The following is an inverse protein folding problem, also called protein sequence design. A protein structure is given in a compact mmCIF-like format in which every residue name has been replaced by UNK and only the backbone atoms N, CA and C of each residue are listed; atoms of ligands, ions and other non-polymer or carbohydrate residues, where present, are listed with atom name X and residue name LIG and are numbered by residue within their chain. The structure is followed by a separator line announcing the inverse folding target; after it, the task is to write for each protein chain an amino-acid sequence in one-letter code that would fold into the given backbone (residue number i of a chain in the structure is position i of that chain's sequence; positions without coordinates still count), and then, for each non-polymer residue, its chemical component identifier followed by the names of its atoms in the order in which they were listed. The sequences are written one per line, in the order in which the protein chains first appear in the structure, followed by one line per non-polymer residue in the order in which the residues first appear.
data_IF_535770791780
#
_entry.id   IF_535770791780
#
_cell.length_a   1.000
_cell.length_b   1.000
_cell.length_c   1.000
_cell.angle_alpha   90.00
_cell.angle_beta   90.00
_cell.angle_gamma   90.00
#
_symmetry.space_group_name_H-M   'P 1'
#
loop_
_entity.id
_entity.type
_entity.pdbx_description
1 polymer ?
2 non-polymer ?
3 water ?
#
# COMPACT_ATOMS: atom_id res chain seq x y z
N UNK A 29 -8.35 35.82 -19.84
CA UNK A 29 -8.44 34.50 -20.55
C UNK A 29 -7.03 33.87 -20.60
N UNK A 30 -6.03 34.56 -21.17
CA UNK A 30 -4.65 34.02 -21.37
C UNK A 30 -3.95 34.22 -20.02
N UNK A 31 -4.27 35.36 -19.41
CA UNK A 31 -3.88 35.77 -18.05
C UNK A 31 -4.29 34.63 -17.08
N UNK A 32 -5.46 34.03 -17.27
CA UNK A 32 -6.06 33.06 -16.31
C UNK A 32 -5.37 31.70 -16.52
N UNK A 33 -5.13 31.31 -17.79
CA UNK A 33 -4.36 30.11 -18.18
C UNK A 33 -2.93 30.22 -17.66
N UNK A 34 -2.27 31.38 -17.81
CA UNK A 34 -0.97 31.67 -17.15
C UNK A 34 -1.11 31.57 -15.64
N UNK A 35 -2.15 32.14 -15.03
CA UNK A 35 -2.30 32.09 -13.55
C UNK A 35 -2.38 30.61 -13.11
N UNK A 36 -3.17 29.81 -13.78
CA UNK A 36 -3.37 28.36 -13.43
C UNK A 36 -2.01 27.66 -13.43
N UNK A 37 -1.21 27.84 -14.50
CA UNK A 37 0.14 27.23 -14.59
C UNK A 37 1.06 27.77 -13.49
N UNK A 38 1.08 29.07 -13.22
CA UNK A 38 1.90 29.67 -12.14
C UNK A 38 1.53 29.06 -10.77
N UNK A 39 0.24 28.90 -10.47
CA UNK A 39 -0.22 28.35 -9.19
C UNK A 39 0.25 26.88 -9.03
N UNK A 40 0.05 26.09 -10.06
CA UNK A 40 0.46 24.63 -10.03
C UNK A 40 1.97 24.58 -9.83
N UNK A 41 2.73 25.36 -10.62
CA UNK A 41 4.21 25.42 -10.46
C UNK A 41 4.61 25.83 -9.05
N UNK A 42 4.05 26.93 -8.53
CA UNK A 42 4.47 27.41 -7.21
C UNK A 42 4.08 26.46 -6.10
N UNK A 43 2.89 25.85 -6.20
CA UNK A 43 2.39 24.92 -5.18
C UNK A 43 3.30 23.67 -5.19
N UNK A 44 3.59 23.16 -6.39
CA UNK A 44 4.50 22.00 -6.56
C UNK A 44 5.83 22.32 -5.88
N UNK A 45 6.39 23.50 -6.09
CA UNK A 45 7.71 23.87 -5.51
C UNK A 45 7.62 23.90 -4.00
N UNK A 46 6.71 24.71 -3.46
CA UNK A 46 6.67 24.98 -2.00
C UNK A 46 6.24 23.74 -1.24
N UNK A 47 5.17 23.05 -1.68
CA UNK A 47 4.69 21.81 -1.02
C UNK A 47 5.76 20.73 -1.18
N UNK A 48 6.40 20.67 -2.35
CA UNK A 48 7.55 19.78 -2.59
C UNK A 48 8.64 19.96 -1.53
N UNK A 49 8.89 21.19 -1.08
CA UNK A 49 9.97 21.52 -0.12
C UNK A 49 9.52 21.33 1.33
N UNK A 50 8.33 21.78 1.71
CA UNK A 50 7.95 21.91 3.13
C UNK A 50 6.76 21.00 3.46
N UNK A 51 6.05 20.46 2.47
CA UNK A 51 4.89 19.58 2.72
C UNK A 51 3.59 20.36 2.62
N UNK A 52 2.52 19.68 2.20
CA UNK A 52 1.17 20.25 2.06
C UNK A 52 0.77 21.01 3.33
N UNK A 53 0.93 20.37 4.50
CA UNK A 53 0.38 20.92 5.77
C UNK A 53 1.09 22.23 6.14
N UNK A 54 2.30 22.46 5.65
CA UNK A 54 3.18 23.58 6.10
C UNK A 54 3.05 24.81 5.19
N UNK A 55 2.32 24.78 4.08
CA UNK A 55 2.22 25.95 3.17
C UNK A 55 0.76 26.22 2.85
N UNK A 56 0.28 27.45 3.13
CA UNK A 56 -1.11 27.86 2.85
C UNK A 56 -1.28 28.46 1.47
N UNK A 57 -2.52 28.56 1.01
CA UNK A 57 -2.88 29.12 -0.31
C UNK A 57 -2.46 30.60 -0.41
N UNK A 58 -2.51 31.45 0.65
CA UNK A 58 -2.03 32.83 0.50
C UNK A 58 -0.55 32.90 0.06
N UNK A 59 0.30 32.10 0.68
CA UNK A 59 1.75 32.03 0.36
C UNK A 59 1.95 31.56 -1.08
N UNK A 60 1.15 30.58 -1.53
CA UNK A 60 1.23 30.05 -2.91
C UNK A 60 0.80 31.14 -3.91
N UNK A 61 -0.27 31.88 -3.63
CA UNK A 61 -0.73 33.00 -4.50
C UNK A 61 0.40 34.03 -4.63
N UNK A 62 1.04 34.39 -3.51
CA UNK A 62 2.15 35.39 -3.46
C UNK A 62 3.33 34.86 -4.28
N UNK A 63 3.73 33.62 -4.05
CA UNK A 63 4.81 32.94 -4.82
C UNK A 63 4.52 33.07 -6.32
N UNK A 64 3.28 32.83 -6.73
CA UNK A 64 2.83 32.83 -8.14
C UNK A 64 2.60 34.27 -8.66
N UNK A 65 2.54 35.27 -7.78
CA UNK A 65 2.29 36.68 -8.15
C UNK A 65 0.86 36.93 -8.58
N UNK A 66 -0.12 36.22 -8.04
CA UNK A 66 -1.55 36.46 -8.40
C UNK A 66 -2.30 36.80 -7.12
N UNK A 67 -3.50 37.34 -7.27
CA UNK A 67 -4.39 37.72 -6.14
C UNK A 67 -5.09 36.45 -5.65
N UNK A 68 -5.59 36.46 -4.42
CA UNK A 68 -6.41 35.37 -3.88
C UNK A 68 -7.61 35.16 -4.81
N UNK A 69 -8.20 36.23 -5.36
CA UNK A 69 -9.39 36.09 -6.21
C UNK A 69 -9.09 35.28 -7.46
N UNK A 70 -7.93 35.48 -8.06
CA UNK A 70 -7.47 34.76 -9.28
C UNK A 70 -7.22 33.29 -8.90
N UNK A 71 -6.67 33.03 -7.71
CA UNK A 71 -6.42 31.63 -7.26
C UNK A 71 -7.75 30.92 -7.03
N UNK A 72 -8.69 31.57 -6.34
CA UNK A 72 -10.03 31.04 -6.02
C UNK A 72 -10.80 30.76 -7.31
N UNK A 73 -10.64 31.57 -8.36
CA UNK A 73 -11.30 31.34 -9.68
C UNK A 73 -10.83 29.99 -10.29
N UNK A 74 -9.57 29.63 -10.06
CA UNK A 74 -8.96 28.42 -10.70
C UNK A 74 -9.19 27.19 -9.82
N UNK A 75 -9.13 27.34 -8.50
CA UNK A 75 -9.16 26.20 -7.53
C UNK A 75 -10.13 26.53 -6.40
N UNK A 76 -11.22 25.74 -6.30
CA UNK A 76 -12.23 25.85 -5.22
C UNK A 76 -11.53 25.89 -3.86
N UNK A 77 -10.50 25.06 -3.65
CA UNK A 77 -9.89 24.98 -2.29
C UNK A 77 -8.47 24.43 -2.41
N UNK A 78 -7.76 24.41 -1.30
CA UNK A 78 -6.39 23.92 -1.25
C UNK A 78 -6.26 22.50 -1.84
N UNK A 79 -7.13 21.57 -1.46
CA UNK A 79 -7.06 20.15 -1.87
C UNK A 79 -7.22 20.06 -3.41
N UNK A 80 -8.02 20.92 -4.04
CA UNK A 80 -8.24 20.92 -5.52
C UNK A 80 -6.93 21.29 -6.24
N UNK A 81 -6.20 22.26 -5.70
CA UNK A 81 -4.88 22.63 -6.24
C UNK A 81 -3.92 21.45 -6.04
N UNK A 82 -3.94 20.81 -4.88
CA UNK A 82 -3.07 19.63 -4.62
C UNK A 82 -3.39 18.53 -5.63
N UNK A 83 -4.67 18.25 -5.93
CA UNK A 83 -5.01 17.20 -6.93
C UNK A 83 -4.32 17.51 -8.27
N UNK A 84 -4.30 18.76 -8.72
CA UNK A 84 -3.67 19.13 -10.02
C UNK A 84 -2.15 19.03 -9.92
N UNK A 85 -1.58 19.34 -8.76
CA UNK A 85 -0.12 19.19 -8.52
C UNK A 85 0.23 17.71 -8.65
N UNK A 86 -0.57 16.84 -8.06
CA UNK A 86 -0.28 15.38 -8.12
C UNK A 86 -0.27 14.93 -9.58
N UNK A 87 -1.20 15.39 -10.40
CA UNK A 87 -1.29 14.98 -11.82
C UNK A 87 -0.01 15.37 -12.54
N UNK A 88 0.50 16.59 -12.38
CA UNK A 88 1.72 16.98 -13.16
C UNK A 88 2.94 16.27 -12.59
N UNK A 89 3.02 16.07 -11.27
CA UNK A 89 4.10 15.25 -10.64
C UNK A 89 4.05 13.81 -11.17
N UNK A 90 2.89 13.17 -11.18
CA UNK A 90 2.76 11.77 -11.65
C UNK A 90 3.14 11.66 -13.14
N UNK A 91 2.71 12.60 -13.97
CA UNK A 91 3.09 12.65 -15.42
C UNK A 91 4.61 12.67 -15.55
N UNK A 92 5.29 13.45 -14.71
CA UNK A 92 6.77 13.58 -14.73
C UNK A 92 7.44 12.30 -14.18
N UNK A 93 6.88 11.72 -13.12
CA UNK A 93 7.37 10.40 -12.62
C UNK A 93 7.36 9.38 -13.76
N UNK A 94 6.23 9.20 -14.46
CA UNK A 94 6.08 8.16 -15.50
C UNK A 94 6.98 8.49 -16.70
N UNK A 95 7.13 9.75 -17.06
CA UNK A 95 8.02 10.20 -18.16
C UNK A 95 9.46 9.86 -17.78
N UNK A 96 9.87 10.13 -16.54
CA UNK A 96 11.26 9.89 -16.09
C UNK A 96 11.52 8.38 -16.00
N UNK A 97 10.54 7.59 -15.56
CA UNK A 97 10.71 6.10 -15.56
C UNK A 97 11.01 5.63 -16.99
N UNK A 98 10.21 6.06 -17.97
CA UNK A 98 10.34 5.68 -19.39
C UNK A 98 11.72 6.11 -19.92
N UNK A 99 12.21 7.29 -19.52
CA UNK A 99 13.52 7.85 -19.94
C UNK A 99 14.65 6.98 -19.37
N UNK A 100 14.58 6.62 -18.09
CA UNK A 100 15.63 5.81 -17.43
C UNK A 100 15.65 4.38 -18.02
N UNK A 101 14.48 3.82 -18.32
CA UNK A 101 14.41 2.50 -19.02
C UNK A 101 15.01 2.64 -20.43
N UNK A 102 14.68 3.70 -21.20
CA UNK A 102 15.24 3.91 -22.57
C UNK A 102 16.76 4.08 -22.46
N UNK A 103 17.25 4.72 -21.40
CA UNK A 103 18.68 5.02 -21.19
C UNK A 103 19.47 3.79 -20.70
N UNK A 104 18.79 2.78 -20.13
CA UNK A 104 19.48 1.58 -19.59
C UNK A 104 20.12 0.77 -20.72
N UNK A 105 19.67 0.95 -21.97
CA UNK A 105 20.00 0.06 -23.12
C UNK A 105 19.43 -1.34 -22.98
N UNK A 106 18.41 -1.57 -22.15
CA UNK A 106 17.73 -2.89 -22.06
C UNK A 106 17.32 -3.34 -23.47
N UNK A 107 17.73 -4.55 -23.85
CA UNK A 107 17.54 -5.18 -25.19
C UNK A 107 16.46 -6.25 -25.12
N UNK A 108 16.11 -6.72 -23.92
CA UNK A 108 15.06 -7.75 -23.73
C UNK A 108 14.01 -7.23 -22.74
N UNK A 109 12.78 -7.79 -22.80
CA UNK A 109 11.76 -7.52 -21.79
C UNK A 109 12.26 -7.76 -20.36
N UNK A 110 13.02 -8.84 -20.13
CA UNK A 110 13.56 -9.12 -18.79
C UNK A 110 14.44 -7.95 -18.32
N UNK A 111 15.36 -7.47 -19.17
CA UNK A 111 16.27 -6.36 -18.80
C UNK A 111 15.48 -5.04 -18.62
N UNK A 112 14.39 -4.86 -19.35
CA UNK A 112 13.51 -3.66 -19.19
C UNK A 112 12.82 -3.71 -17.83
N UNK A 113 12.43 -4.90 -17.35
CA UNK A 113 11.78 -5.04 -16.03
C UNK A 113 12.81 -4.73 -14.96
N UNK A 114 14.03 -5.23 -15.10
CA UNK A 114 15.11 -4.94 -14.14
C UNK A 114 15.36 -3.41 -14.11
N UNK A 115 15.36 -2.77 -15.28
CA UNK A 115 15.66 -1.33 -15.37
C UNK A 115 14.48 -0.55 -14.76
N UNK A 116 13.26 -1.01 -14.98
CA UNK A 116 12.03 -0.33 -14.49
C UNK A 116 12.02 -0.36 -12.97
N UNK A 117 12.40 -1.47 -12.36
CA UNK A 117 12.45 -1.58 -10.87
C UNK A 117 13.51 -0.61 -10.34
N UNK A 118 14.71 -0.58 -10.94
CA UNK A 118 15.78 0.35 -10.50
C UNK A 118 15.30 1.79 -10.71
N UNK A 119 14.61 2.07 -11.83
CA UNK A 119 14.10 3.42 -12.16
C UNK A 119 13.09 3.87 -11.11
N UNK A 120 12.20 3.00 -10.63
CA UNK A 120 11.20 3.37 -9.60
C UNK A 120 11.89 3.78 -8.30
N UNK A 121 12.89 3.05 -7.84
CA UNK A 121 13.65 3.38 -6.61
C UNK A 121 14.33 4.75 -6.78
N UNK A 122 14.88 5.01 -7.97
CA UNK A 122 15.56 6.28 -8.30
C UNK A 122 14.52 7.42 -8.29
N UNK A 123 13.41 7.27 -8.99
CA UNK A 123 12.41 8.36 -9.16
C UNK A 123 11.70 8.61 -7.81
N UNK A 124 11.30 7.55 -7.10
CA UNK A 124 10.56 7.69 -5.82
C UNK A 124 11.49 8.26 -4.75
N UNK A 125 12.81 8.21 -4.99
CA UNK A 125 13.82 8.76 -4.08
C UNK A 125 14.02 10.25 -4.29
N UNK A 126 13.48 10.85 -5.35
CA UNK A 126 13.51 12.31 -5.57
C UNK A 126 12.77 12.95 -4.40
N UNK A 127 13.38 13.92 -3.66
CA UNK A 127 12.76 14.52 -2.46
C UNK A 127 11.35 15.11 -2.70
N UNK A 128 11.10 15.68 -3.87
CA UNK A 128 9.75 16.21 -4.21
C UNK A 128 8.75 15.06 -4.36
N UNK A 129 9.14 13.99 -5.05
CA UNK A 129 8.24 12.82 -5.25
C UNK A 129 7.96 12.18 -3.88
N UNK A 130 8.99 11.97 -3.06
CA UNK A 130 8.83 11.45 -1.69
C UNK A 130 7.76 12.25 -0.96
N UNK A 131 7.92 13.57 -0.93
CA UNK A 131 7.05 14.47 -0.12
C UNK A 131 5.63 14.50 -0.71
N UNK A 132 5.47 14.65 -2.03
CA UNK A 132 4.13 14.90 -2.63
C UNK A 132 3.39 13.58 -2.87
N UNK A 133 4.09 12.54 -3.34
CA UNK A 133 3.40 11.28 -3.76
C UNK A 133 3.37 10.28 -2.58
N UNK A 134 4.48 10.08 -1.89
CA UNK A 134 4.57 9.00 -0.89
C UNK A 134 3.97 9.47 0.47
N UNK A 135 4.14 10.74 0.83
CA UNK A 135 3.74 11.23 2.16
C UNK A 135 2.44 12.03 2.08
N UNK A 136 2.36 13.06 1.23
CA UNK A 136 1.18 13.96 1.24
C UNK A 136 -0.01 13.34 0.51
N UNK A 137 0.18 12.74 -0.66
CA UNK A 137 -0.99 12.35 -1.49
C UNK A 137 -1.91 11.34 -0.78
N UNK A 138 -1.41 10.27 -0.09
CA UNK A 138 -2.31 9.36 0.62
C UNK A 138 -3.16 10.09 1.68
N UNK A 139 -2.61 11.14 2.31
CA UNK A 139 -3.31 11.92 3.37
C UNK A 139 -4.34 12.83 2.71
N UNK A 140 -3.96 13.63 1.73
CA UNK A 140 -4.83 14.69 1.14
C UNK A 140 -5.89 14.05 0.24
N UNK A 141 -5.52 13.04 -0.56
CA UNK A 141 -6.48 12.43 -1.53
C UNK A 141 -7.40 11.43 -0.79
N UNK A 142 -6.93 10.88 0.32
CA UNK A 142 -7.57 9.71 0.96
C UNK A 142 -7.18 8.43 0.24
N UNK A 143 -7.47 7.29 0.85
CA UNK A 143 -7.06 5.98 0.33
C UNK A 143 -7.62 5.72 -1.08
N UNK A 144 -8.93 5.88 -1.28
CA UNK A 144 -9.60 5.54 -2.56
C UNK A 144 -9.02 6.44 -3.67
N UNK A 145 -8.88 7.74 -3.36
CA UNK A 145 -8.36 8.74 -4.30
C UNK A 145 -6.95 8.39 -4.73
N UNK A 146 -6.09 8.12 -3.76
CA UNK A 146 -4.66 7.87 -3.97
C UNK A 146 -4.48 6.58 -4.78
N UNK A 147 -5.22 5.54 -4.41
CA UNK A 147 -5.10 4.26 -5.14
C UNK A 147 -5.54 4.46 -6.59
N UNK A 148 -6.57 5.28 -6.83
CA UNK A 148 -7.10 5.47 -8.19
C UNK A 148 -6.02 6.12 -9.07
N UNK A 149 -5.38 7.15 -8.52
CA UNK A 149 -4.27 7.89 -9.20
C UNK A 149 -3.08 6.95 -9.44
N UNK A 150 -2.63 6.24 -8.40
CA UNK A 150 -1.48 5.32 -8.48
C UNK A 150 -1.71 4.29 -9.60
N UNK A 151 -2.93 3.73 -9.66
CA UNK A 151 -3.28 2.70 -10.66
C UNK A 151 -3.36 3.32 -12.05
N UNK A 152 -3.95 4.52 -12.16
CA UNK A 152 -4.12 5.19 -13.46
C UNK A 152 -2.73 5.39 -14.06
N UNK A 153 -1.72 5.71 -13.25
CA UNK A 153 -0.39 6.05 -13.79
C UNK A 153 0.46 4.79 -13.98
N UNK A 154 0.31 3.76 -13.16
CA UNK A 154 1.31 2.67 -13.03
C UNK A 154 0.82 1.37 -13.70
N UNK A 155 -0.48 1.11 -13.69
CA UNK A 155 -0.96 -0.26 -14.06
C UNK A 155 -0.62 -0.52 -15.54
N UNK A 156 -0.91 0.43 -16.43
CA UNK A 156 -0.63 0.34 -17.88
C UNK A 156 0.80 -0.05 -18.19
N UNK A 157 1.78 0.72 -17.69
CA UNK A 157 3.24 0.46 -17.93
C UNK A 157 3.55 -0.95 -17.41
N UNK A 158 3.12 -1.27 -16.20
CA UNK A 158 3.46 -2.54 -15.51
C UNK A 158 2.92 -3.71 -16.35
N UNK A 159 1.64 -3.66 -16.73
CA UNK A 159 0.99 -4.74 -17.52
C UNK A 159 1.70 -4.90 -18.85
N UNK A 160 2.10 -3.81 -19.49
CA UNK A 160 2.82 -3.86 -20.79
C UNK A 160 4.17 -4.59 -20.64
N UNK A 161 4.98 -4.25 -19.63
CA UNK A 161 6.28 -4.94 -19.40
C UNK A 161 6.06 -6.43 -19.17
N UNK A 162 5.00 -6.77 -18.43
CA UNK A 162 4.69 -8.20 -18.12
C UNK A 162 4.30 -8.89 -19.43
N UNK A 163 3.40 -8.29 -20.22
CA UNK A 163 2.91 -8.90 -21.50
C UNK A 163 4.11 -9.15 -22.44
N UNK A 164 5.03 -8.19 -22.57
CA UNK A 164 6.22 -8.32 -23.47
C UNK A 164 7.08 -9.48 -22.97
N UNK A 165 7.30 -9.61 -21.66
CA UNK A 165 8.17 -10.68 -21.10
C UNK A 165 7.52 -12.03 -21.37
N UNK A 166 6.20 -12.14 -21.19
CA UNK A 166 5.46 -13.41 -21.47
C UNK A 166 5.59 -13.77 -22.96
N UNK A 167 5.36 -12.80 -23.87
CA UNK A 167 5.48 -12.97 -25.34
C UNK A 167 6.90 -13.43 -25.72
N UNK A 168 7.95 -12.92 -25.06
CA UNK A 168 9.36 -13.23 -25.34
C UNK A 168 9.79 -14.57 -24.72
N UNK A 169 8.90 -15.28 -24.02
CA UNK A 169 9.23 -16.51 -23.26
C UNK A 169 10.11 -16.24 -22.03
N UNK A 170 10.11 -15.03 -21.47
CA UNK A 170 10.97 -14.69 -20.29
C UNK A 170 10.17 -14.72 -18.99
N UNK A 171 8.87 -14.92 -19.09
CA UNK A 171 7.99 -14.99 -17.91
C UNK A 171 6.90 -16.00 -18.26
N UNK A 172 6.56 -16.87 -17.33
CA UNK A 172 5.54 -17.93 -17.54
C UNK A 172 4.20 -17.28 -17.94
N UNK A 173 3.51 -17.85 -18.94
CA UNK A 173 2.12 -17.48 -19.28
C UNK A 173 1.30 -17.55 -17.99
N UNK A 174 0.57 -16.48 -17.72
CA UNK A 174 -0.23 -16.29 -16.49
C UNK A 174 -1.14 -15.07 -16.69
N UNK A 175 -2.19 -14.92 -15.87
CA UNK A 175 -3.02 -13.73 -15.88
C UNK A 175 -2.20 -12.50 -15.47
N UNK A 176 -2.24 -11.48 -16.30
CA UNK A 176 -1.33 -10.30 -16.25
C UNK A 176 -1.71 -9.38 -15.08
N UNK A 177 -3.00 -9.09 -14.90
CA UNK A 177 -3.45 -8.07 -13.93
C UNK A 177 -3.12 -8.50 -12.50
N UNK A 178 -3.42 -9.75 -12.04
CA UNK A 178 -3.02 -10.18 -10.70
C UNK A 178 -1.51 -10.07 -10.42
N UNK A 179 -0.66 -10.44 -11.38
CA UNK A 179 0.82 -10.33 -11.21
C UNK A 179 1.17 -8.85 -11.09
N UNK A 180 0.63 -8.01 -11.97
CA UNK A 180 0.92 -6.55 -12.00
C UNK A 180 0.57 -5.96 -10.61
N UNK A 181 -0.56 -6.36 -10.05
CA UNK A 181 -1.09 -5.81 -8.78
C UNK A 181 -0.16 -6.19 -7.62
N UNK A 182 0.23 -7.46 -7.54
CA UNK A 182 1.15 -7.98 -6.47
C UNK A 182 2.50 -7.26 -6.57
N UNK A 183 3.03 -7.14 -7.79
CA UNK A 183 4.34 -6.45 -7.98
C UNK A 183 4.20 -4.98 -7.61
N UNK A 184 3.08 -4.34 -7.95
CA UNK A 184 2.87 -2.90 -7.60
C UNK A 184 2.83 -2.74 -6.05
N UNK A 185 2.16 -3.63 -5.34
CA UNK A 185 2.15 -3.65 -3.87
C UNK A 185 3.56 -3.79 -3.31
N UNK A 186 4.34 -4.72 -3.85
CA UNK A 186 5.73 -4.91 -3.43
C UNK A 186 6.53 -3.61 -3.66
N UNK A 187 6.40 -3.00 -4.84
CA UNK A 187 7.23 -1.83 -5.24
C UNK A 187 6.80 -0.59 -4.43
N UNK A 188 5.51 -0.44 -4.16
CA UNK A 188 4.94 0.67 -3.35
C UNK A 188 5.45 0.55 -1.92
N UNK A 189 5.46 -0.66 -1.37
CA UNK A 189 5.95 -0.86 0.01
C UNK A 189 7.47 -0.64 0.01
N UNK A 190 8.20 -1.04 -1.03
CA UNK A 190 9.65 -0.77 -1.09
C UNK A 190 9.88 0.74 -0.98
N UNK A 191 9.13 1.53 -1.76
CA UNK A 191 9.32 2.99 -1.84
C UNK A 191 8.98 3.62 -0.49
N UNK A 192 7.87 3.19 0.13
CA UNK A 192 7.45 3.78 1.41
C UNK A 192 8.46 3.42 2.51
N UNK A 193 9.00 2.22 2.49
CA UNK A 193 9.99 1.76 3.50
C UNK A 193 11.24 2.66 3.41
N UNK A 194 11.74 2.92 2.20
CA UNK A 194 12.92 3.81 2.00
C UNK A 194 12.55 5.23 2.44
N UNK A 195 11.37 5.72 2.07
CA UNK A 195 10.93 7.10 2.36
C UNK A 195 10.98 7.38 3.88
N UNK A 196 10.72 6.38 4.72
CA UNK A 196 10.57 6.59 6.19
C UNK A 196 11.71 5.92 6.95
N UNK A 197 12.68 5.31 6.29
CA UNK A 197 13.80 4.59 6.95
C UNK A 197 14.67 5.55 7.76
N UNK A 198 15.18 5.09 8.91
CA UNK A 198 16.26 5.74 9.71
C UNK A 198 17.46 6.05 8.82
N UNK A 199 17.94 5.07 8.05
CA UNK A 199 19.08 5.25 7.09
C UNK A 199 18.60 4.95 5.66
N UNK A 200 18.05 5.94 4.93
CA UNK A 200 17.46 5.70 3.61
C UNK A 200 18.45 5.20 2.55
N UNK A 201 19.72 5.61 2.64
CA UNK A 201 20.78 5.15 1.71
C UNK A 201 20.92 3.62 1.78
N UNK A 202 20.97 3.08 3.00
CA UNK A 202 21.13 1.65 3.27
C UNK A 202 19.81 0.93 2.93
N UNK A 203 18.66 1.48 3.34
CA UNK A 203 17.32 0.94 3.04
C UNK A 203 17.18 0.74 1.53
N UNK A 204 17.64 1.71 0.73
CA UNK A 204 17.51 1.68 -0.73
C UNK A 204 18.45 0.61 -1.30
N UNK A 205 19.72 0.55 -0.88
CA UNK A 205 20.65 -0.53 -1.33
C UNK A 205 20.01 -1.91 -1.07
N UNK A 206 19.54 -2.12 0.15
CA UNK A 206 19.07 -3.44 0.64
C UNK A 206 17.73 -3.79 -0.05
N UNK A 207 16.86 -2.82 -0.25
CA UNK A 207 15.55 -3.03 -0.90
C UNK A 207 15.79 -3.36 -2.37
N UNK A 208 16.74 -2.67 -3.02
CA UNK A 208 17.07 -2.92 -4.45
C UNK A 208 17.54 -4.38 -4.58
N UNK A 209 18.37 -4.85 -3.64
CA UNK A 209 18.89 -6.26 -3.63
C UNK A 209 17.76 -7.26 -3.50
N UNK A 210 16.84 -7.04 -2.57
CA UNK A 210 15.74 -8.02 -2.40
C UNK A 210 14.83 -7.99 -3.63
N UNK A 211 14.50 -6.84 -4.20
CA UNK A 211 13.64 -6.78 -5.42
C UNK A 211 14.34 -7.45 -6.61
N UNK A 212 15.65 -7.25 -6.72
CA UNK A 212 16.40 -7.90 -7.83
C UNK A 212 16.33 -9.42 -7.66
N UNK A 213 16.52 -9.94 -6.43
CA UNK A 213 16.45 -11.39 -6.15
C UNK A 213 15.05 -11.91 -6.51
N UNK A 214 14.02 -11.17 -6.14
CA UNK A 214 12.60 -11.51 -6.36
C UNK A 214 12.33 -11.61 -7.86
N UNK A 215 12.72 -10.62 -8.64
CA UNK A 215 12.36 -10.63 -10.10
C UNK A 215 13.25 -11.66 -10.82
N UNK A 216 14.50 -11.81 -10.41
CA UNK A 216 15.46 -12.79 -11.00
C UNK A 216 14.99 -14.23 -10.72
N UNK A 217 14.27 -14.47 -9.63
CA UNK A 217 13.65 -15.77 -9.32
C UNK A 217 12.49 -16.07 -10.25
N UNK A 218 11.84 -15.08 -10.83
CA UNK A 218 10.68 -15.26 -11.73
C UNK A 218 11.05 -15.16 -13.21
N UNK A 219 12.12 -14.46 -13.56
CA UNK A 219 12.38 -14.16 -14.99
C UNK A 219 13.25 -15.28 -15.58
N UNK A 220 12.82 -15.82 -16.72
CA UNK A 220 13.64 -16.75 -17.55
C UNK A 220 14.47 -15.89 -18.51
N UNK A 221 15.57 -15.34 -18.02
CA UNK A 221 16.42 -14.44 -18.82
C UNK A 221 16.87 -13.27 -17.97
N UNK B 31 -15.80 -1.92 34.85
CA UNK B 31 -16.61 -0.68 34.92
C UNK B 31 -16.53 0.02 33.57
N UNK B 32 -15.50 0.86 33.41
CA UNK B 32 -15.06 1.47 32.12
C UNK B 32 -14.61 0.36 31.15
N UNK B 33 -13.84 -0.62 31.66
CA UNK B 33 -13.33 -1.79 30.90
C UNK B 33 -14.51 -2.61 30.36
N UNK B 34 -15.53 -2.88 31.18
CA UNK B 34 -16.78 -3.57 30.77
C UNK B 34 -17.47 -2.78 29.65
N UNK B 35 -17.62 -1.46 29.80
CA UNK B 35 -18.30 -0.62 28.79
C UNK B 35 -17.49 -0.70 27.48
N UNK B 36 -16.19 -0.50 27.56
CA UNK B 36 -15.28 -0.49 26.37
C UNK B 36 -15.39 -1.83 25.67
N UNK B 37 -15.33 -2.95 26.40
CA UNK B 37 -15.39 -4.31 25.82
C UNK B 37 -16.75 -4.52 25.13
N UNK B 38 -17.86 -4.13 25.75
CA UNK B 38 -19.19 -4.19 25.11
C UNK B 38 -19.21 -3.39 23.80
N UNK B 39 -18.67 -2.17 23.82
CA UNK B 39 -18.72 -1.28 22.62
C UNK B 39 -17.86 -1.89 21.51
N UNK B 40 -16.67 -2.35 21.83
CA UNK B 40 -15.73 -2.93 20.81
C UNK B 40 -16.38 -4.17 20.21
N UNK B 41 -16.95 -5.04 21.05
CA UNK B 41 -17.65 -6.25 20.55
C UNK B 41 -18.77 -5.86 19.59
N UNK B 42 -19.66 -4.95 20.00
CA UNK B 42 -20.81 -4.53 19.17
C UNK B 42 -20.34 -3.88 17.87
N UNK B 43 -19.31 -3.02 17.95
CA UNK B 43 -18.78 -2.30 16.77
C UNK B 43 -18.16 -3.31 15.80
N UNK B 44 -17.35 -4.23 16.29
CA UNK B 44 -16.75 -5.30 15.45
C UNK B 44 -17.88 -6.05 14.73
N UNK B 45 -18.97 -6.40 15.42
CA UNK B 45 -20.08 -7.18 14.80
C UNK B 45 -20.73 -6.36 13.67
N UNK B 46 -21.23 -5.17 14.01
CA UNK B 46 -22.07 -4.37 13.08
C UNK B 46 -21.23 -3.80 11.92
N UNK B 47 -20.04 -3.25 12.22
CA UNK B 47 -19.12 -2.73 11.18
C UNK B 47 -18.62 -3.90 10.33
N UNK B 48 -18.35 -5.03 10.96
CA UNK B 48 -17.97 -6.29 10.28
C UNK B 48 -18.98 -6.66 9.22
N UNK B 49 -20.27 -6.43 9.50
CA UNK B 49 -21.37 -6.85 8.59
C UNK B 49 -21.66 -5.78 7.53
N UNK B 50 -21.73 -4.50 7.90
CA UNK B 50 -22.28 -3.44 7.01
C UNK B 50 -21.23 -2.39 6.64
N UNK B 51 -20.09 -2.37 7.32
CA UNK B 51 -19.01 -1.40 7.03
C UNK B 51 -19.07 -0.20 7.94
N UNK B 52 -17.91 0.36 8.23
CA UNK B 52 -17.73 1.57 9.05
C UNK B 52 -18.72 2.64 8.67
N UNK B 53 -18.81 2.97 7.38
CA UNK B 53 -19.56 4.17 6.92
C UNK B 53 -21.06 3.99 7.20
N UNK B 54 -21.55 2.76 7.25
CA UNK B 54 -23.00 2.46 7.26
C UNK B 54 -23.57 2.34 8.67
N UNK B 55 -22.76 2.35 9.72
CA UNK B 55 -23.28 2.20 11.11
C UNK B 55 -22.74 3.35 11.97
N UNK B 56 -23.65 4.07 12.63
CA UNK B 56 -23.39 5.21 13.52
C UNK B 56 -23.17 4.75 14.94
N UNK B 57 -22.57 5.61 15.76
CA UNK B 57 -22.23 5.28 17.17
C UNK B 57 -23.51 5.01 17.98
N UNK B 58 -24.66 5.70 17.79
CA UNK B 58 -25.86 5.35 18.57
C UNK B 58 -26.34 3.90 18.38
N UNK B 59 -26.31 3.38 17.14
CA UNK B 59 -26.69 1.97 16.87
C UNK B 59 -25.72 1.02 17.56
N UNK B 60 -24.44 1.36 17.60
CA UNK B 60 -23.42 0.54 18.32
C UNK B 60 -23.67 0.59 19.84
N UNK B 61 -24.04 1.74 20.38
CA UNK B 61 -24.38 1.92 21.82
C UNK B 61 -25.56 1.00 22.17
N UNK B 62 -26.57 0.96 21.32
CA UNK B 62 -27.78 0.10 21.50
C UNK B 62 -27.37 -1.38 21.46
N UNK B 63 -26.58 -1.78 20.47
CA UNK B 63 -26.13 -3.19 20.37
C UNK B 63 -25.40 -3.58 21.67
N UNK B 64 -24.58 -2.68 22.19
CA UNK B 64 -23.75 -2.86 23.40
C UNK B 64 -24.58 -2.74 24.68
N UNK B 65 -25.77 -2.13 24.67
CA UNK B 65 -26.55 -1.88 25.89
C UNK B 65 -25.94 -0.77 26.75
N UNK B 66 -25.32 0.24 26.16
CA UNK B 66 -24.77 1.38 26.96
C UNK B 66 -25.44 2.66 26.46
N UNK B 67 -25.40 3.74 27.25
CA UNK B 67 -25.94 5.06 26.83
C UNK B 67 -24.92 5.76 25.94
N UNK B 68 -25.37 6.69 25.12
CA UNK B 68 -24.49 7.59 24.32
C UNK B 68 -23.49 8.26 25.25
N UNK B 69 -23.92 8.67 26.45
CA UNK B 69 -23.05 9.38 27.41
C UNK B 69 -21.89 8.51 27.85
N UNK B 70 -22.17 7.25 28.18
CA UNK B 70 -21.16 6.25 28.60
C UNK B 70 -20.21 5.98 27.43
N UNK B 71 -20.72 5.93 26.19
CA UNK B 71 -19.88 5.63 25.02
C UNK B 71 -18.92 6.81 24.78
N UNK B 72 -19.45 8.03 24.84
CA UNK B 72 -18.68 9.29 24.58
C UNK B 72 -17.57 9.44 25.62
N UNK B 73 -17.80 8.99 26.86
CA UNK B 73 -16.78 8.98 27.94
C UNK B 73 -15.58 8.12 27.53
N UNK B 74 -15.82 7.01 26.83
CA UNK B 74 -14.78 6.00 26.51
C UNK B 74 -14.14 6.31 25.15
N UNK B 75 -14.92 6.82 24.19
CA UNK B 75 -14.42 7.10 22.82
C UNK B 75 -14.84 8.50 22.39
N UNK B 76 -13.86 9.38 22.17
CA UNK B 76 -14.07 10.77 21.72
C UNK B 76 -14.99 10.76 20.49
N UNK B 77 -14.72 9.85 19.56
CA UNK B 77 -15.37 9.86 18.24
C UNK B 77 -15.35 8.44 17.67
N UNK B 78 -16.01 8.31 16.55
CA UNK B 78 -16.19 7.03 15.83
C UNK B 78 -14.83 6.43 15.48
N UNK B 79 -13.88 7.22 14.98
CA UNK B 79 -12.57 6.74 14.51
C UNK B 79 -11.78 6.13 15.70
N UNK B 80 -11.94 6.65 16.91
CA UNK B 80 -11.24 6.13 18.11
C UNK B 80 -11.74 4.72 18.44
N UNK B 81 -13.06 4.52 18.34
CA UNK B 81 -13.64 3.17 18.56
C UNK B 81 -13.13 2.22 17.48
N UNK B 82 -13.09 2.67 16.22
CA UNK B 82 -12.58 1.85 15.10
C UNK B 82 -11.14 1.46 15.36
N UNK B 83 -10.28 2.37 15.84
CA UNK B 83 -8.85 2.01 16.15
C UNK B 83 -8.80 0.84 17.15
N UNK B 84 -9.63 0.84 18.20
CA UNK B 84 -9.62 -0.28 19.19
C UNK B 84 -10.19 -1.57 18.56
N UNK B 85 -11.18 -1.46 17.67
CA UNK B 85 -11.74 -2.61 16.91
C UNK B 85 -10.63 -3.25 16.10
N UNK B 86 -9.84 -2.44 15.40
CA UNK B 86 -8.77 -2.96 14.50
C UNK B 86 -7.76 -3.72 15.35
N UNK B 87 -7.39 -3.21 16.53
CA UNK B 87 -6.41 -3.88 17.41
C UNK B 87 -6.93 -5.29 17.75
N UNK B 88 -8.20 -5.44 18.16
CA UNK B 88 -8.72 -6.75 18.63
C UNK B 88 -8.84 -7.69 17.43
N UNK B 89 -9.28 -7.17 16.28
CA UNK B 89 -9.40 -7.99 15.04
C UNK B 89 -8.01 -8.45 14.60
N UNK B 90 -7.00 -7.56 14.63
CA UNK B 90 -5.61 -7.94 14.21
C UNK B 90 -5.06 -9.00 15.16
N UNK B 91 -5.29 -8.88 16.47
CA UNK B 91 -4.85 -9.92 17.43
C UNK B 91 -5.41 -11.30 17.02
N UNK B 92 -6.68 -11.32 16.66
CA UNK B 92 -7.42 -12.55 16.23
C UNK B 92 -6.87 -13.07 14.88
N UNK B 93 -6.65 -12.17 13.93
CA UNK B 93 -6.02 -12.54 12.62
C UNK B 93 -4.72 -13.29 12.88
N UNK B 94 -3.80 -12.72 13.68
CA UNK B 94 -2.45 -13.29 13.91
C UNK B 94 -2.57 -14.62 14.67
N UNK B 95 -3.50 -14.72 15.63
CA UNK B 95 -3.76 -15.97 16.38
C UNK B 95 -4.22 -17.07 15.41
N UNK B 96 -5.14 -16.74 14.52
CA UNK B 96 -5.73 -17.71 13.56
C UNK B 96 -4.66 -18.17 12.56
N UNK B 97 -3.84 -17.24 12.10
CA UNK B 97 -2.77 -17.58 11.14
C UNK B 97 -1.78 -18.55 11.79
N UNK B 98 -1.35 -18.28 13.02
CA UNK B 98 -0.43 -19.15 13.78
C UNK B 98 -1.02 -20.57 13.90
N UNK B 99 -2.32 -20.67 14.17
CA UNK B 99 -3.01 -21.97 14.38
C UNK B 99 -3.07 -22.73 13.04
N UNK B 100 -3.41 -22.06 11.93
CA UNK B 100 -3.48 -22.68 10.59
C UNK B 100 -2.09 -23.17 10.15
N UNK B 101 -1.04 -22.40 10.41
CA UNK B 101 0.35 -22.80 10.07
C UNK B 101 0.74 -24.00 10.94
N UNK B 102 0.44 -23.98 12.25
CA UNK B 102 0.74 -25.12 13.16
C UNK B 102 -0.03 -26.37 12.68
N UNK B 103 -1.24 -26.20 12.13
CA UNK B 103 -2.12 -27.28 11.67
C UNK B 103 -1.70 -27.83 10.30
N UNK B 104 -0.95 -27.08 9.50
CA UNK B 104 -0.79 -27.35 8.03
C UNK B 104 0.00 -28.64 7.80
N UNK B 105 0.81 -29.06 8.77
CA UNK B 105 1.78 -30.17 8.61
C UNK B 105 2.97 -29.76 7.75
N UNK B 106 3.28 -28.47 7.65
CA UNK B 106 4.53 -28.01 6.99
C UNK B 106 5.72 -28.71 7.67
N UNK B 107 6.61 -29.30 6.86
CA UNK B 107 7.73 -30.18 7.27
C UNK B 107 9.04 -29.39 7.28
N UNK B 108 9.15 -28.29 6.53
CA UNK B 108 10.37 -27.44 6.45
C UNK B 108 9.98 -25.97 6.61
N UNK B 109 10.91 -25.06 6.94
CA UNK B 109 10.65 -23.62 6.90
C UNK B 109 10.09 -23.11 5.57
N UNK B 110 10.55 -23.65 4.44
CA UNK B 110 10.02 -23.29 3.10
C UNK B 110 8.51 -23.60 3.07
N UNK B 111 8.11 -24.80 3.50
CA UNK B 111 6.69 -25.23 3.52
C UNK B 111 5.91 -24.39 4.53
N UNK B 112 6.54 -23.94 5.63
CA UNK B 112 5.90 -23.06 6.63
C UNK B 112 5.53 -21.72 5.97
N UNK B 113 6.40 -21.20 5.10
CA UNK B 113 6.15 -19.91 4.40
C UNK B 113 4.99 -20.12 3.42
N UNK B 114 5.00 -21.24 2.69
CA UNK B 114 3.92 -21.53 1.73
C UNK B 114 2.59 -21.65 2.49
N UNK B 115 2.60 -22.31 3.66
CA UNK B 115 1.36 -22.48 4.46
C UNK B 115 0.92 -21.11 5.02
N UNK B 116 1.87 -20.25 5.40
CA UNK B 116 1.60 -18.91 5.96
C UNK B 116 0.88 -18.05 4.92
N UNK B 117 1.30 -18.16 3.65
CA UNK B 117 0.65 -17.43 2.54
C UNK B 117 -0.78 -17.95 2.35
N UNK B 118 -0.98 -19.28 2.32
CA UNK B 118 -2.33 -19.90 2.26
C UNK B 118 -3.16 -19.44 3.46
N UNK B 119 -2.57 -19.37 4.65
CA UNK B 119 -3.28 -18.96 5.89
C UNK B 119 -3.74 -17.50 5.77
N UNK B 120 -2.91 -16.60 5.23
CA UNK B 120 -3.31 -15.19 5.04
C UNK B 120 -4.49 -15.07 4.08
N UNK B 121 -4.47 -15.77 2.94
CA UNK B 121 -5.57 -15.70 1.95
C UNK B 121 -6.85 -16.27 2.60
N UNK B 122 -6.73 -17.31 3.40
CA UNK B 122 -7.87 -17.93 4.12
C UNK B 122 -8.44 -16.93 5.14
N UNK B 123 -7.60 -16.37 6.00
CA UNK B 123 -8.06 -15.48 7.11
C UNK B 123 -8.60 -14.17 6.51
N UNK B 124 -7.89 -13.57 5.53
CA UNK B 124 -8.31 -12.27 4.94
C UNK B 124 -9.56 -12.47 4.08
N UNK B 125 -9.90 -13.73 3.76
CA UNK B 125 -11.17 -14.08 3.06
C UNK B 125 -12.36 -14.14 4.02
N UNK B 126 -12.16 -14.11 5.33
CA UNK B 126 -13.26 -14.03 6.33
C UNK B 126 -14.00 -12.71 6.05
N UNK B 127 -15.34 -12.71 5.86
CA UNK B 127 -16.09 -11.48 5.53
C UNK B 127 -15.89 -10.30 6.49
N UNK B 128 -15.69 -10.57 7.78
CA UNK B 128 -15.46 -9.51 8.79
C UNK B 128 -14.05 -8.93 8.59
N UNK B 129 -13.05 -9.79 8.37
CA UNK B 129 -11.64 -9.34 8.14
C UNK B 129 -11.59 -8.53 6.85
N UNK B 130 -12.21 -9.05 5.77
CA UNK B 130 -12.33 -8.34 4.47
C UNK B 130 -12.87 -6.93 4.71
N UNK B 131 -13.99 -6.82 5.39
CA UNK B 131 -14.66 -5.51 5.57
C UNK B 131 -13.83 -4.61 6.49
N UNK B 132 -13.34 -5.08 7.63
CA UNK B 132 -12.72 -4.19 8.65
C UNK B 132 -11.25 -3.89 8.30
N UNK B 133 -10.49 -4.90 7.88
CA UNK B 133 -9.03 -4.76 7.70
C UNK B 133 -8.70 -4.37 6.26
N UNK B 134 -9.32 -5.02 5.27
CA UNK B 134 -8.92 -4.81 3.85
C UNK B 134 -9.62 -3.58 3.27
N UNK B 135 -10.87 -3.28 3.67
CA UNK B 135 -11.66 -2.19 3.04
C UNK B 135 -11.71 -0.96 3.95
N UNK B 136 -12.15 -1.11 5.21
CA UNK B 136 -12.38 0.05 6.09
C UNK B 136 -11.07 0.59 6.66
N UNK B 137 -10.12 -0.25 7.11
CA UNK B 137 -8.96 0.25 7.90
C UNK B 137 -8.10 1.19 7.04
N UNK B 138 -7.78 0.87 5.76
CA UNK B 138 -7.02 1.79 4.91
C UNK B 138 -7.74 3.14 4.74
N UNK B 139 -9.07 3.16 4.70
CA UNK B 139 -9.85 4.43 4.55
C UNK B 139 -9.82 5.23 5.85
N UNK B 140 -10.15 4.60 6.98
CA UNK B 140 -10.33 5.29 8.30
C UNK B 140 -8.93 5.64 8.87
N UNK B 141 -7.95 4.76 8.72
CA UNK B 141 -6.61 4.95 9.35
C UNK B 141 -5.69 5.76 8.41
N UNK B 142 -5.95 5.81 7.11
CA UNK B 142 -4.98 6.27 6.11
C UNK B 142 -4.01 5.17 5.72
N UNK B 143 -3.28 5.35 4.62
CA UNK B 143 -2.21 4.41 4.19
C UNK B 143 -1.15 4.27 5.30
N UNK B 144 -0.68 5.36 5.91
CA UNK B 144 0.42 5.33 6.90
C UNK B 144 -0.07 4.54 8.12
N UNK B 145 -1.29 4.87 8.56
CA UNK B 145 -1.92 4.24 9.74
C UNK B 145 -2.05 2.76 9.53
N UNK B 146 -2.59 2.35 8.37
CA UNK B 146 -2.85 0.94 8.02
C UNK B 146 -1.51 0.19 7.97
N UNK B 147 -0.51 0.80 7.33
CA UNK B 147 0.87 0.24 7.24
C UNK B 147 1.38 -0.05 8.65
N UNK B 148 1.19 0.89 9.55
CA UNK B 148 1.79 0.83 10.92
C UNK B 148 1.15 -0.34 11.68
N UNK B 149 -0.15 -0.48 11.57
CA UNK B 149 -0.91 -1.60 12.20
C UNK B 149 -0.50 -2.93 11.59
N UNK B 150 -0.53 -3.03 10.25
CA UNK B 150 -0.19 -4.26 9.53
C UNK B 150 1.21 -4.71 9.93
N UNK B 151 2.18 -3.79 9.99
CA UNK B 151 3.57 -4.15 10.28
C UNK B 151 3.71 -4.49 11.76
N UNK B 152 3.06 -3.74 12.64
CA UNK B 152 3.15 -4.00 14.10
C UNK B 152 2.67 -5.42 14.37
N UNK B 153 1.65 -5.90 13.66
CA UNK B 153 1.09 -7.24 13.92
C UNK B 153 1.86 -8.34 13.18
N UNK B 154 2.38 -8.07 11.99
CA UNK B 154 2.81 -9.13 11.04
C UNK B 154 4.33 -9.19 10.86
N UNK B 155 5.07 -8.12 11.14
CA UNK B 155 6.53 -8.08 10.84
C UNK B 155 7.26 -9.18 11.61
N UNK B 156 7.01 -9.32 12.91
CA UNK B 156 7.63 -10.35 13.78
C UNK B 156 7.48 -11.76 13.22
N UNK B 157 6.25 -12.20 12.93
CA UNK B 157 5.97 -13.55 12.38
C UNK B 157 6.73 -13.71 11.05
N UNK B 158 6.62 -12.70 10.18
CA UNK B 158 7.21 -12.73 8.82
C UNK B 158 8.73 -12.85 8.93
N UNK B 159 9.38 -12.02 9.76
CA UNK B 159 10.86 -12.05 9.94
C UNK B 159 11.28 -13.42 10.48
N UNK B 160 10.51 -13.98 11.41
CA UNK B 160 10.75 -15.34 11.98
C UNK B 160 10.79 -16.38 10.85
N UNK B 161 9.77 -16.44 10.00
CA UNK B 161 9.65 -17.45 8.91
C UNK B 161 10.85 -17.29 7.99
N UNK B 162 11.21 -16.05 7.65
CA UNK B 162 12.40 -15.76 6.79
C UNK B 162 13.67 -16.27 7.47
N UNK B 163 13.90 -15.94 8.76
CA UNK B 163 15.12 -16.36 9.51
C UNK B 163 15.23 -17.89 9.53
N UNK B 164 14.13 -18.60 9.77
CA UNK B 164 14.11 -20.10 9.81
C UNK B 164 14.47 -20.65 8.43
N UNK B 165 13.96 -20.06 7.34
CA UNK B 165 14.25 -20.56 5.98
C UNK B 165 15.74 -20.34 5.66
N UNK B 166 16.29 -19.18 6.05
CA UNK B 166 17.72 -18.86 5.84
C UNK B 166 18.57 -19.87 6.63
N UNK B 167 18.24 -20.12 7.89
CA UNK B 167 18.98 -21.07 8.79
C UNK B 167 18.93 -22.50 8.22
N UNK B 168 17.80 -22.90 7.62
CA UNK B 168 17.63 -24.24 7.00
C UNK B 168 18.28 -24.34 5.62
N UNK B 169 18.96 -23.28 5.17
CA UNK B 169 19.60 -23.18 3.84
C UNK B 169 18.60 -23.11 2.70
N UNK B 170 17.34 -22.70 2.91
CA UNK B 170 16.28 -22.74 1.87
C UNK B 170 15.98 -21.34 1.33
N UNK B 171 16.71 -20.34 1.80
CA UNK B 171 16.52 -18.94 1.37
C UNK B 171 17.86 -18.26 1.52
N UNK B 172 18.29 -17.51 0.50
CA UNK B 172 19.63 -16.86 0.48
C UNK B 172 19.77 -15.98 1.72
N UNK B 173 20.93 -15.98 2.38
CA UNK B 173 21.17 -14.94 3.43
C UNK B 173 21.05 -13.59 2.72
N UNK B 174 20.22 -12.72 3.30
CA UNK B 174 19.90 -11.39 2.75
C UNK B 174 19.35 -10.59 3.93
N UNK B 175 19.24 -9.25 3.82
CA UNK B 175 18.66 -8.45 4.88
C UNK B 175 17.19 -8.89 5.10
N UNK B 176 16.86 -9.22 6.34
CA UNK B 176 15.58 -9.86 6.72
C UNK B 176 14.47 -8.81 6.68
N UNK B 177 14.69 -7.62 7.26
CA UNK B 177 13.61 -6.63 7.42
C UNK B 177 13.14 -6.14 6.05
N UNK B 178 14.01 -5.69 5.11
CA UNK B 178 13.55 -5.27 3.79
C UNK B 178 12.75 -6.38 3.06
N UNK B 179 13.18 -7.64 3.14
CA UNK B 179 12.46 -8.76 2.46
C UNK B 179 11.07 -8.90 3.11
N UNK B 180 11.01 -8.89 4.45
CA UNK B 180 9.74 -9.03 5.19
C UNK B 180 8.76 -7.92 4.77
N UNK B 181 9.27 -6.70 4.67
CA UNK B 181 8.51 -5.46 4.34
C UNK B 181 7.87 -5.63 2.95
N UNK B 182 8.69 -5.97 1.95
CA UNK B 182 8.27 -6.14 0.53
C UNK B 182 7.22 -7.26 0.46
N UNK B 183 7.45 -8.39 1.15
CA UNK B 183 6.51 -9.54 1.12
C UNK B 183 5.19 -9.13 1.73
N UNK B 184 5.22 -8.37 2.82
CA UNK B 184 3.98 -7.89 3.50
C UNK B 184 3.20 -6.98 2.53
N UNK B 185 3.90 -6.06 1.84
CA UNK B 185 3.26 -5.20 0.82
C UNK B 185 2.64 -6.03 -0.29
N UNK B 186 3.35 -7.05 -0.77
CA UNK B 186 2.83 -7.93 -1.83
C UNK B 186 1.57 -8.64 -1.32
N UNK B 187 1.63 -9.21 -0.11
CA UNK B 187 0.49 -10.05 0.40
C UNK B 187 -0.71 -9.17 0.72
N UNK B 188 -0.49 -7.95 1.22
CA UNK B 188 -1.60 -6.98 1.52
C UNK B 188 -2.29 -6.59 0.21
N UNK B 189 -1.50 -6.31 -0.83
CA UNK B 189 -2.10 -5.94 -2.12
C UNK B 189 -2.82 -7.15 -2.72
N UNK B 190 -2.28 -8.35 -2.57
CA UNK B 190 -2.95 -9.59 -3.05
C UNK B 190 -4.35 -9.69 -2.41
N UNK B 191 -4.42 -9.50 -1.10
CA UNK B 191 -5.69 -9.64 -0.34
C UNK B 191 -6.67 -8.55 -0.75
N UNK B 192 -6.20 -7.33 -0.91
CA UNK B 192 -7.09 -6.21 -1.32
C UNK B 192 -7.60 -6.42 -2.76
N UNK B 193 -6.79 -6.99 -3.64
CA UNK B 193 -7.20 -7.24 -5.04
C UNK B 193 -8.36 -8.26 -5.01
N UNK B 194 -8.23 -9.32 -4.23
CA UNK B 194 -9.27 -10.36 -4.06
C UNK B 194 -10.51 -9.73 -3.44
N UNK B 195 -10.33 -8.89 -2.42
CA UNK B 195 -11.44 -8.27 -1.66
C UNK B 195 -12.37 -7.49 -2.59
N UNK B 196 -11.84 -6.87 -3.64
CA UNK B 196 -12.63 -5.96 -4.51
C UNK B 196 -12.85 -6.57 -5.91
N UNK B 197 -12.46 -7.82 -6.16
CA UNK B 197 -12.52 -8.43 -7.52
C UNK B 197 -13.99 -8.67 -7.90
N UNK B 198 -14.30 -8.47 -9.19
CA UNK B 198 -15.63 -8.79 -9.78
C UNK B 198 -15.88 -10.29 -9.61
N UNK B 199 -14.88 -11.16 -9.82
CA UNK B 199 -14.99 -12.63 -9.58
C UNK B 199 -13.98 -13.04 -8.51
N UNK B 200 -14.32 -12.97 -7.20
CA UNK B 200 -13.36 -13.20 -6.13
C UNK B 200 -12.78 -14.63 -6.08
N UNK B 201 -13.59 -15.63 -6.46
CA UNK B 201 -13.18 -17.05 -6.52
C UNK B 201 -11.98 -17.18 -7.46
N UNK B 202 -12.09 -16.58 -8.64
CA UNK B 202 -11.05 -16.66 -9.71
C UNK B 202 -9.86 -15.77 -9.30
N UNK B 203 -10.12 -14.55 -8.81
CA UNK B 203 -9.09 -13.60 -8.31
C UNK B 203 -8.21 -14.31 -7.29
N UNK B 204 -8.82 -15.05 -6.36
CA UNK B 204 -8.11 -15.76 -5.28
C UNK B 204 -7.23 -16.88 -5.89
N UNK B 205 -7.76 -17.69 -6.81
CA UNK B 205 -6.97 -18.81 -7.39
C UNK B 205 -5.75 -18.25 -8.13
N UNK B 206 -5.96 -17.23 -8.94
CA UNK B 206 -4.94 -16.60 -9.82
C UNK B 206 -3.89 -15.91 -8.94
N UNK B 207 -4.34 -15.20 -7.90
CA UNK B 207 -3.42 -14.47 -6.98
C UNK B 207 -2.57 -15.48 -6.22
N UNK B 208 -3.16 -16.58 -5.75
CA UNK B 208 -2.42 -17.61 -4.98
C UNK B 208 -1.28 -18.17 -5.86
N UNK B 209 -1.55 -18.41 -7.15
CA UNK B 209 -0.55 -18.91 -8.13
C UNK B 209 0.59 -17.90 -8.28
N UNK B 210 0.26 -16.61 -8.42
CA UNK B 210 1.26 -15.50 -8.49
C UNK B 210 2.16 -15.55 -7.25
N UNK B 211 1.58 -15.65 -6.06
CA UNK B 211 2.35 -15.61 -4.79
C UNK B 211 3.22 -16.86 -4.70
N UNK B 212 2.70 -18.00 -5.15
CA UNK B 212 3.49 -19.26 -5.11
C UNK B 212 4.72 -19.10 -6.02
N UNK B 213 4.57 -18.56 -7.22
CA UNK B 213 5.69 -18.37 -8.20
C UNK B 213 6.73 -17.42 -7.60
N UNK B 214 6.25 -16.38 -6.93
CA UNK B 214 7.09 -15.31 -6.33
C UNK B 214 7.94 -15.90 -5.20
N UNK B 215 7.30 -16.66 -4.30
CA UNK B 215 7.88 -17.32 -3.11
C UNK B 215 8.92 -18.36 -3.59
N UNK B 216 8.49 -19.18 -4.56
CA UNK B 216 9.25 -20.34 -5.10
C UNK B 216 10.50 -19.84 -5.82
N UNK B 217 10.47 -18.62 -6.38
CA UNK B 217 11.66 -18.01 -6.99
C UNK B 217 12.71 -17.62 -5.96
N UNK B 218 12.30 -17.40 -4.69
CA UNK B 218 13.17 -17.09 -3.52
C UNK B 218 13.68 -18.36 -2.83
N UNK B 219 12.89 -19.42 -2.81
CA UNK B 219 13.18 -20.63 -2.01
C UNK B 219 13.91 -21.66 -2.89
N UNK B 220 14.66 -22.56 -2.26
CA UNK B 220 15.49 -23.59 -2.96
C UNK B 220 15.49 -24.90 -2.14
X LIG C 1 7.09 1.83 -10.88
X LIG C 1 3.49 4.60 -8.87
X LIG C 1 3.11 3.98 -7.70
X LIG C 1 2.05 5.99 -7.05
X LIG C 1 3.12 5.93 -9.14
X LIG C 1 4.20 3.68 -9.57
X LIG C 1 2.40 4.69 -6.79
X LIG C 1 5.02 1.69 -12.11
X LIG C 1 2.39 6.60 -8.19
X LIG C 1 4.27 2.55 -8.85
X LIG C 1 5.07 1.06 -9.35
X LIG C 1 5.80 1.07 -10.96
X LIG C 1 3.51 6.51 -10.32
X LIG C 1 3.60 2.74 -7.72
X LIG D 1 0.84 -13.06 7.79
X LIG D 1 -1.38 -8.85 8.05
X LIG D 1 -1.33 -8.11 6.89
X LIG D 1 -2.79 -6.52 7.86
X LIG D 1 -2.13 -8.38 9.11
X LIG D 1 -0.62 -9.96 7.87
X LIG D 1 -2.04 -6.95 6.83
X LIG D 1 2.84 -13.05 6.35
X LIG D 1 -2.84 -7.22 8.99
X LIG D 1 -0.11 -9.92 6.63
X LIG D 1 0.93 -11.11 5.88
X LIG D 1 1.81 -12.15 7.04
X LIG D 1 -2.17 -9.11 10.24
X LIG D 1 -0.54 -8.79 6.04
#
# INVERSE_FOLDING_TARGET
MGSSHHHHHHSSGLVPRGSHMEIKRRTQEERSAATREALITGARKLWGLRGYAEVGTPEIATEAGVTRGAMYHQFADKAALFRDVVEVVEQDVMARMATLVAASGAATPADAIRAAVDAWLEVSGDPEVRQLILLDAPVVLGWAGFRDVAQRYSLGMTEQLITEAIRAGQLARQPVRPLAQVLIGALDEAAMFIATADDPKRARRETRQVLRRLIDGMLNG
MGSSHHHHHHSSGLVPRGSHMEIKRRTQEERSAATREALITGARKLWGLRGYAEVGTPEIATEAGVTRGAMYHQFADKAALFRDVVEVVEQDVMARMATLVAASGAATPADAIRAAVDAWLEVSGDPEVRQLILLDAPVVLGWAGFRDVAQRYSLGMTEQLITEAIRAGQLARQPVRPLAQVLIGALDEAAMFIATADDPKRARRETRQVLRRLIDGMLNG
GO8 C4 C5 C6 C7 C8 N1 N2 C3 N3 C1 S1 C2 N4 N5
GO8 C4 C5 C6 C7 C8 N1 N2 C3 N3 C1 S1 C2 N4 N5
#
